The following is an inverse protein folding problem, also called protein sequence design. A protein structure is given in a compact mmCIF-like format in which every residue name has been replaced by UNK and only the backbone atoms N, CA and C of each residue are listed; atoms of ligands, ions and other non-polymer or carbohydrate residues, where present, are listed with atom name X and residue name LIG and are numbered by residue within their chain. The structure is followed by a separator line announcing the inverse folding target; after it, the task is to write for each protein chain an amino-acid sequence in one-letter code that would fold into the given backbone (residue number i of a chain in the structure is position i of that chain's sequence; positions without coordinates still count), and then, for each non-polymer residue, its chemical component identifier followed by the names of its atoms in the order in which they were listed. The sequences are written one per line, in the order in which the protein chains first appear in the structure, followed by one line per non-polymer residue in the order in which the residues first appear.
data_IF_851595174839
#
_entry.id   IF_851595174839
#
_cell.length_a   1.000
_cell.length_b   1.000
_cell.length_c   1.000
_cell.angle_alpha   90.00
_cell.angle_beta   90.00
_cell.angle_gamma   90.00
#
_symmetry.space_group_name_H-M   'P 1'
#
loop_
_entity.id
_entity.type
_entity.pdbx_description
1 polymer ?
#
# COMPACT_ATOMS: atom_id res chain seq x y z
N UNK A 1 -11.30 3.40 -2.31
CA UNK A 1 -12.05 2.64 -1.61
C UNK A 1 -12.84 3.32 -1.17
N UNK A 2 -14.54 3.41 -1.60
CA UNK A 2 -15.36 4.81 -0.99
C UNK A 2 -16.56 4.18 0.22
N UNK A 3 -16.42 4.88 1.61
CA UNK A 3 -17.57 4.59 2.12
C UNK A 3 -18.25 6.39 2.62
N UNK A 4 -19.53 6.61 2.75
CA UNK A 4 -19.62 7.39 3.56
C UNK A 4 -20.63 7.29 4.97
N UNK A 5 -19.98 7.52 5.98
CA UNK A 5 -20.29 6.94 7.39
C UNK A 5 -20.97 8.31 8.43
N UNK A 6 -21.91 8.35 8.91
CA UNK A 6 -22.32 9.78 9.89
C UNK A 6 -21.98 8.46 11.10
N UNK A 7 -21.95 7.26 11.56
CA UNK A 7 -22.53 6.90 12.54
C UNK A 7 -21.40 5.62 13.05
N UNK A 8 -21.04 5.62 14.20
CA UNK A 8 -20.42 3.95 14.37
C UNK A 8 -21.10 2.49 13.87
N UNK A 9 -19.94 1.91 12.59
CA UNK A 9 -20.57 1.18 12.02
C UNK A 9 -19.24 0.04 12.61
N UNK A 10 -19.51 -1.27 12.57
CA UNK A 10 -18.53 -2.24 12.75
C UNK A 10 -18.16 -2.38 11.58
N UNK A 11 -16.54 -2.72 11.74
CA UNK A 11 -16.10 -2.85 9.91
C UNK A 11 -15.52 -4.03 9.88
N UNK A 12 -16.16 -4.66 8.96
CA UNK A 12 -15.64 -5.78 8.30
C UNK A 12 -14.17 -5.88 7.66
N UNK A 13 -13.53 -6.63 7.78
CA UNK A 13 -11.67 -6.63 7.25
C UNK A 13 -12.03 -6.41 5.63
N UNK A 14 -12.72 -6.35 4.72
CA UNK A 14 -12.90 -6.52 3.21
C UNK A 14 -13.64 -5.26 2.90
N UNK A 15 -14.09 -4.39 4.48
CA UNK A 15 -15.13 -2.72 4.10
C UNK A 15 -13.99 -1.63 3.28
N UNK A 16 -14.39 -0.49 2.52
CA UNK A 16 -13.98 0.00 1.66
C UNK A 16 -14.39 1.98 2.27
N UNK A 17 -13.79 2.43 3.45
CA UNK A 17 -14.59 3.50 4.39
C UNK A 17 -13.83 4.86 3.72
N UNK A 18 -14.69 6.17 3.43
CA UNK A 18 -14.52 7.19 2.64
C UNK A 18 -15.19 8.22 3.59
N UNK A 19 -14.30 9.15 4.67
CA UNK A 19 -14.84 10.06 5.25
C UNK A 19 -15.21 11.56 4.49
N UNK A 20 -16.25 12.08 4.71
CA UNK A 20 -16.76 13.21 4.16
C UNK A 20 -16.20 14.46 4.71
N UNK A 21 -15.13 14.13 6.12
CA UNK A 21 -14.21 15.13 6.42
C UNK A 21 -12.90 14.60 5.88
N UNK A 22 -12.69 15.80 6.45
CA UNK A 22 -10.85 15.39 6.48
C UNK A 22 -9.71 14.75 7.68
N UNK A 23 -10.82 14.27 8.87
CA UNK A 23 -10.87 13.90 9.51
C UNK A 23 -11.63 12.74 9.74
N UNK A 24 -11.10 11.32 10.45
CA UNK A 24 -11.37 10.07 11.09
C UNK A 24 -11.10 9.64 12.15
N UNK A 25 -12.19 9.15 12.82
CA UNK A 25 -12.25 8.73 14.32
C UNK A 25 -12.05 7.14 14.46
N UNK A 26 -11.26 6.63 15.08
CA UNK A 26 -10.98 5.04 14.93
C UNK A 26 -10.88 4.64 16.24
N UNK A 27 -12.10 3.73 16.85
CA UNK A 27 -12.14 3.36 18.57
C UNK A 27 -11.69 1.56 17.89
N UNK A 28 -10.61 1.04 18.56
CA UNK A 28 -10.60 -0.29 18.84
C UNK A 28 -10.78 -0.96 20.01
N UNK A 29 -11.83 -1.50 20.18
CA UNK A 29 -12.63 -2.64 21.27
C UNK A 29 -12.46 -4.07 21.45
N UNK A 30 -11.29 -3.93 22.55
CA UNK A 30 -11.22 -5.78 22.94
C UNK A 30 -12.67 -6.50 23.62
N UNK A 31 -13.47 -7.09 23.36
CA UNK A 31 -14.54 -7.44 24.39
C UNK A 31 -13.97 -8.01 25.54
N UNK A 32 -14.57 -8.51 26.55
CA UNK A 32 -13.88 -8.48 27.63
C UNK A 32 -13.87 -9.95 28.14
N UNK A 33 -14.52 -10.98 27.14
CA UNK A 33 -14.53 -12.48 27.54
C UNK A 33 -13.24 -13.25 26.15
N UNK A 34 -12.60 -12.16 25.85
CA UNK A 34 -11.52 -12.82 24.76
C UNK A 34 -10.51 -13.70 25.43
N UNK A 35 -10.89 -14.81 25.94
CA UNK A 35 -10.05 -16.12 26.47
C UNK A 35 -8.99 -16.01 25.88
N UNK A 36 -7.62 -15.80 26.10
CA UNK A 36 -6.32 -15.99 25.85
C UNK A 36 -5.89 -17.22 25.57
N UNK A 37 -6.20 -17.96 24.44
CA UNK A 37 -5.72 -19.34 24.46
C UNK A 37 -4.52 -19.02 22.78
N UNK A 38 -3.59 -18.80 22.89
CA UNK A 38 -2.64 -19.62 21.82
C UNK A 38 -2.41 -19.04 20.83
N UNK A 39 -3.22 -17.89 20.71
CA UNK A 39 -2.92 -17.82 19.12
C UNK A 39 -2.89 -16.35 19.20
N UNK A 40 -1.53 -15.48 19.04
CA UNK A 40 -1.19 -13.90 18.83
C UNK A 40 -1.45 -13.84 17.09
N UNK A 41 -1.55 -14.90 16.31
CA UNK A 41 -1.76 -14.02 15.54
C UNK A 41 -3.37 -13.33 14.92
N UNK A 42 -4.33 -13.95 15.69
CA UNK A 42 -5.62 -13.16 15.58
C UNK A 42 -6.25 -11.70 16.23
N UNK A 43 -5.00 -11.15 16.61
CA UNK A 43 -5.52 -10.06 17.34
C UNK A 43 -4.87 -8.31 16.46
N UNK A 44 -4.26 -8.75 15.74
CA UNK A 44 -3.21 -7.49 14.46
C UNK A 44 -4.71 -7.26 13.96
N UNK A 45 -4.87 -6.26 13.49
CA UNK A 45 -5.29 -5.31 12.55
C UNK A 45 -4.26 -4.68 11.64
N UNK A 46 -4.52 -4.35 10.41
CA UNK A 46 -3.62 -3.38 9.63
C UNK A 46 -4.85 -2.92 8.61
N UNK A 47 -4.80 -1.52 8.32
CA UNK A 47 -5.40 -0.25 8.13
C UNK A 47 -4.34 0.48 7.21
N UNK A 48 -5.26 1.04 6.04
CA UNK A 48 -4.44 1.99 5.42
C UNK A 48 -5.43 2.92 4.71
N UNK A 49 -4.96 4.34 4.80
CA UNK A 49 -5.83 5.34 4.36
C UNK A 49 -5.14 5.64 3.48
N UNK A 50 -6.18 6.48 2.34
CA UNK A 50 -5.71 7.43 1.38
C UNK A 50 -5.96 8.62 1.17
N UNK A 51 -6.15 9.56 0.46
CA UNK A 51 -6.92 10.66 0.31
C UNK A 51 -7.23 10.36 -0.77
N UNK A 52 -8.76 10.83 -1.51
CA UNK A 52 -8.99 10.60 -2.54
C UNK A 52 -9.15 12.23 -2.55
N UNK A 53 -8.49 12.56 -3.60
CA UNK A 53 -8.92 13.98 -4.28
C UNK A 53 -10.02 14.18 -5.58
N UNK A 54 -11.09 15.00 -6.03
CA UNK A 54 -12.08 14.80 -7.02
C UNK A 54 -11.17 15.52 -8.09
N UNK A 55 -11.73 14.90 -8.92
CA UNK A 55 -11.52 15.79 -10.25
C UNK A 55 -11.95 17.38 -10.58
N UNK A 56 -11.47 17.82 -10.76
CA UNK A 56 -11.90 19.01 -11.54
C UNK A 56 -12.20 19.18 -12.70
N UNK A 57 -13.32 19.85 -13.14
CA UNK A 57 -13.73 20.74 -15.02
C UNK A 57 -13.10 21.76 -14.89
N UNK A 58 -12.13 21.55 -16.32
CA UNK A 58 -11.86 22.46 -17.15
C UNK A 58 -13.02 23.53 -18.02
N UNK A 59 -13.35 24.16 -18.02
CA UNK A 59 -14.38 24.88 -18.28
C UNK A 59 -13.79 25.19 -19.83
N UNK A 60 -14.62 24.23 -20.79
CA UNK A 60 -15.43 24.70 -22.15
C UNK A 60 -15.64 23.01 -22.69
N UNK A 61 -17.24 23.05 -22.25
CA UNK A 61 -17.89 22.06 -22.14
C UNK A 61 -16.86 21.01 -21.24
N UNK A 62 -18.44 20.37 -20.62
CA UNK A 62 -18.41 19.41 -19.09
C UNK A 62 -17.94 17.89 -19.35
N UNK A 63 -16.96 18.00 -20.48
CA UNK A 63 -16.50 16.82 -20.97
C UNK A 63 -15.04 16.39 -20.22
N UNK A 64 -14.43 16.84 -20.12
CA UNK A 64 -13.31 17.17 -19.33
C UNK A 64 -13.00 17.01 -17.88
N UNK A 65 -13.01 16.07 -17.64
CA UNK A 65 -12.58 15.94 -15.95
C UNK A 65 -11.07 15.57 -15.64
N UNK A 66 -9.95 16.89 -14.94
CA UNK A 66 -8.96 15.88 -15.04
C UNK A 66 -8.40 16.08 -13.15
N UNK A 67 -6.96 15.18 -13.02
CA UNK A 67 -6.46 15.17 -11.52
C UNK A 67 -6.19 16.27 -11.71
N UNK A 68 -5.90 17.63 -10.88
CA UNK A 68 -5.75 19.17 -10.78
C UNK A 68 -4.58 19.63 -10.25
N UNK A 69 -3.30 18.40 -10.14
CA UNK A 69 -2.30 18.39 -9.63
C UNK A 69 -1.43 17.37 -10.57
N UNK A 70 -0.20 17.60 -11.08
CA UNK A 70 0.83 17.08 -11.78
C UNK A 70 1.14 15.66 -11.12
N UNK A 71 1.02 15.47 -9.66
CA UNK A 71 1.73 14.42 -8.83
C UNK A 71 0.21 13.36 -8.30
N UNK A 72 -1.04 13.36 -9.25
CA UNK A 72 -2.30 13.04 -8.79
C UNK A 72 -2.28 11.81 -9.80
N UNK A 73 -2.35 10.54 -9.58
CA UNK A 73 -2.72 9.47 -10.46
C UNK A 73 -4.52 9.26 -10.67
N UNK A 74 -5.14 9.30 -12.07
CA UNK A 74 -5.85 9.18 -12.26
C UNK A 74 -6.45 7.73 -12.05
N UNK A 75 -7.68 7.82 -10.79
CA UNK A 75 -7.88 6.19 -11.05
C UNK A 75 -9.23 6.14 -11.75
N UNK A 76 -9.34 6.42 -13.02
CA UNK A 76 -10.21 6.49 -14.13
C UNK A 76 -11.78 6.59 -13.75
N UNK A 77 -12.16 6.67 -12.85
CA UNK A 77 -13.12 7.34 -11.71
C UNK A 77 -13.58 8.91 -11.21
N UNK A 78 -14.43 9.45 -10.52
CA UNK A 78 -14.07 10.58 -10.38
C UNK A 78 -13.30 11.18 -9.15
N UNK A 79 -12.16 10.36 -9.48
CA UNK A 79 -11.19 10.89 -7.85
C UNK A 79 -9.73 10.07 -8.79
N UNK A 80 -8.83 11.07 -8.13
CA UNK A 80 -7.63 10.40 -7.84
C UNK A 80 -6.83 10.44 -6.45
N UNK A 81 -5.73 9.54 -6.57
CA UNK A 81 -5.20 9.39 -5.98
C UNK A 81 -3.62 10.18 -5.57
N UNK A 82 -2.32 10.16 -5.13
CA UNK A 82 -1.11 10.46 -4.69
C UNK A 82 -0.56 9.71 -5.35
N UNK A 83 0.49 10.34 -6.22
CA UNK A 83 1.58 9.29 -6.77
C UNK A 83 2.05 8.22 -6.30
N UNK A 84 2.50 8.17 -4.85
CA UNK A 84 2.83 7.13 -3.77
C UNK A 84 1.86 5.95 -3.58
N UNK A 85 0.89 5.88 -4.37
CA UNK A 85 0.18 5.05 -4.38
C UNK A 85 0.17 4.03 -6.30
N UNK A 86 1.34 4.56 -6.64
CA UNK A 86 1.47 4.31 -8.06
C UNK A 86 2.26 2.91 -7.69
N UNK A 87 1.96 1.59 -7.75
CA UNK A 87 2.84 0.14 -7.46
C UNK A 87 2.90 -0.36 -6.56
N UNK A 88 2.20 -0.27 -5.20
CA UNK A 88 2.63 0.53 -4.32
C UNK A 88 2.63 -1.15 -2.97
N UNK A 89 1.65 -2.24 -3.98
CA UNK A 89 1.38 -3.24 -3.20
C UNK A 89 -0.19 -3.04 -2.55
N UNK A 90 -0.84 -2.23 -2.67
CA UNK A 90 -2.30 -1.58 -1.78
C UNK A 90 -2.94 -1.43 -2.96
N UNK A 91 -4.15 -1.58 -3.13
CA UNK A 91 -4.96 -0.94 -4.26
C UNK A 91 -6.12 0.49 -3.80
N UNK A 92 -5.14 1.58 -3.59
CA UNK A 92 -6.26 2.81 -3.32
C UNK A 92 -7.32 3.15 -4.07
N UNK A 93 -6.92 2.80 -5.69
CA UNK A 93 -8.42 3.26 -6.55
C UNK A 93 -9.37 2.32 -6.73
N UNK A 94 -10.43 2.66 -7.03
CA UNK A 94 -11.34 1.51 -7.18
C UNK A 94 -11.21 0.82 -8.39
N UNK A 95 -11.00 1.11 -9.32
CA UNK A 95 -10.54 0.93 -10.64
C UNK A 95 -9.01 -0.16 -10.72
N UNK A 96 -7.99 0.31 -9.41
CA UNK A 96 -7.06 -0.25 -9.34
C UNK A 96 -6.03 -0.17 -9.99
N UNK A 97 -6.22 0.89 -11.00
CA UNK A 97 -4.94 1.38 -12.19
C UNK A 97 -3.81 1.91 -11.60
N UNK A 98 -4.20 2.24 -10.35
CA UNK A 98 -2.94 2.68 -9.41
C UNK A 98 -1.63 1.01 -9.13
N UNK A 99 -2.52 0.16 -9.48
CA UNK A 99 -1.63 -1.12 -8.97
C UNK A 99 -1.37 -2.19 -10.61
N UNK A 100 -2.32 -1.56 -11.83
CA UNK A 100 -2.02 -2.09 -12.80
C UNK A 100 -0.51 -1.76 -13.76
N UNK A 101 -0.71 -2.09 -14.62
CA UNK A 101 0.68 -1.96 -15.62
C UNK A 101 2.07 -1.54 -15.13
N UNK A 102 2.29 -2.09 -13.78
CA UNK A 102 3.49 -2.19 -12.62
C UNK A 102 4.34 -3.18 -13.81
N UNK A 103 5.39 -2.48 -14.71
CA UNK A 103 6.45 -2.69 -15.49
C UNK A 103 7.00 -3.57 -13.87
N UNK A 104 6.91 -4.55 -14.08
CA UNK A 104 7.59 -5.34 -13.27
C UNK A 104 9.15 -5.34 -13.54
N UNK A 105 9.80 -4.23 -13.38
CA UNK A 105 10.74 -4.58 -13.19
C UNK A 105 10.82 -4.92 -11.36
N UNK A 106 11.07 -6.51 -11.47
CA UNK A 106 11.08 -7.31 -10.41
C UNK A 106 12.09 -6.35 -9.10
N UNK A 107 10.96 -6.35 -8.01
CA UNK A 107 11.71 -5.44 -7.21
C UNK A 107 13.28 -4.98 -6.94
N UNK A 108 12.84 -3.69 -7.64
CA UNK A 108 14.37 -3.27 -7.14
C UNK A 108 14.10 -2.62 -5.62
N UNK A 109 13.36 -2.28 -4.93
CA UNK A 109 13.23 -2.41 -3.75
C UNK A 109 13.97 -3.65 -2.77
N UNK A 110 14.77 -3.89 -3.09
CA UNK A 110 16.22 -3.88 -2.34
C UNK A 110 17.44 -4.54 -2.90
N UNK A 111 18.76 -3.66 -3.08
CA UNK A 111 19.48 -4.55 -3.36
C UNK A 111 20.13 -5.35 -2.12
N UNK A 112 19.13 -6.65 -1.98
CA UNK A 112 19.45 -7.87 -1.33
C UNK A 112 20.79 -8.64 -2.58
N UNK A 113 21.43 -7.88 -2.69
CA UNK A 113 22.57 -9.14 -2.95
C UNK A 113 22.33 -10.18 -1.74
N UNK A 114 21.80 -11.06 -2.49
CA UNK A 114 21.81 -12.50 -1.05
C UNK A 114 22.85 -12.41 -0.42
N UNK A 115 23.23 -12.21 0.74
CA UNK A 115 24.08 -12.89 2.04
C UNK A 115 24.26 -14.13 1.78
N UNK A 116 24.11 -14.85 1.07
CA UNK A 116 24.55 -16.30 0.55
C UNK A 116 25.65 -15.61 -0.83
N UNK A 117 25.74 -15.28 -1.80
CA UNK A 117 26.27 -14.85 -2.55
C UNK A 117 27.64 -14.51 -1.81
N UNK A 118 27.71 -13.51 -1.34
CA UNK A 118 28.88 -12.75 -0.68
C UNK A 118 29.75 -13.77 0.52
N UNK A 119 28.78 -14.83 1.16
CA UNK A 119 29.30 -15.48 1.94
C UNK A 119 30.43 -16.71 1.61
N UNK A 120 29.54 -17.23 0.57
CA UNK A 120 30.24 -17.85 -0.71
C UNK A 120 31.44 -17.24 -1.13
N UNK A 121 31.23 -16.68 -1.96
CA UNK A 121 32.68 -16.09 -2.57
C UNK A 121 34.00 -15.93 -1.19
N UNK A 122 33.58 -15.18 -0.49
CA UNK A 122 34.51 -15.40 1.33
C UNK A 122 34.96 -16.53 1.36
N UNK A 123 34.04 -17.49 1.64
CA UNK A 123 34.39 -19.01 1.65
C UNK A 123 35.48 -19.35 0.73
N UNK A 124 35.06 -19.07 -0.74
CA UNK A 124 35.68 -19.52 -1.75
C UNK A 124 37.40 -18.57 -2.00
N UNK A 125 37.14 -17.65 -1.63
CA UNK A 125 38.33 -16.68 -1.46
C UNK A 125 39.44 -17.57 -0.45
N UNK A 126 39.54 -17.54 0.96
CA UNK A 126 40.15 -17.77 1.40
C UNK A 126 40.39 -19.11 1.78
N UNK A 127 39.49 -20.40 1.21
CA UNK A 127 40.40 -21.56 0.66
C UNK A 127 41.46 -21.05 -0.29
N UNK A 128 41.29 -20.35 -1.58
CA UNK A 128 42.38 -20.09 -2.51
C UNK A 128 43.80 -19.59 -1.91
N UNK A 129 43.30 -18.61 -1.03
CA UNK A 129 44.56 -18.33 -0.47
C UNK A 129 45.44 -19.29 0.79
N UNK A 130 44.30 -19.66 1.12
CA UNK A 130 45.25 -20.98 2.32
C UNK A 130 45.98 -22.48 1.13
N UNK A 131 45.59 -22.45 0.09
CA UNK A 131 45.60 -23.34 -0.57
C UNK A 131 47.31 -22.43 -1.17
N UNK A 132 47.27 -21.20 -1.62
CA UNK A 132 48.37 -21.15 -2.11
C UNK A 132 49.97 -20.51 -0.71
N UNK A 133 49.74 -20.31 0.20
CA UNK A 133 50.44 -19.90 0.93
C UNK A 133 50.98 -21.98 2.16
N UNK A 134 50.52 -22.68 1.22
CA UNK A 134 51.08 -24.03 1.74
C UNK A 134 51.46 -24.75 0.13
#
# INVERSE_FOLDING_TARGET
MIFDVSQSTSLHPQDDYLSNSNTIYLEFIRPPNSISDYDESYHQFKLFFTRLTSKTSVGLNDDLSICPIEHLIDCDDSYCVHADARCNGINECRSKVDEESCISEISNARTIYDFSYFVINIRYIFILILMFML
#
